data_IF_445663620948
#
_entry.id   IF_445663620948
#
_cell.length_a   1.000
_cell.length_b   1.000
_cell.length_c   1.000
_cell.angle_alpha   90.00
_cell.angle_beta   90.00
_cell.angle_gamma   90.00
#
_symmetry.space_group_name_H-M   'P 1'
#
loop_
_entity.id
_entity.type
_entity.pdbx_description
1 polymer ?
#
# COMPACT_ATOMS: atom_id res chain seq x y z
N UNK A 1 -37.40 13.34 -13.82
CA UNK A 1 -36.04 13.95 -12.85
C UNK A 1 -35.78 13.05 -11.89
N UNK A 2 -36.26 11.94 -11.60
CA UNK A 2 -35.74 10.83 -10.29
C UNK A 2 -34.23 10.47 -10.92
N UNK A 3 -34.31 11.10 -11.88
CA UNK A 3 -32.45 10.59 -12.71
C UNK A 3 -31.73 11.57 -11.39
N UNK A 4 -32.44 13.16 -11.77
CA UNK A 4 -31.91 13.91 -11.40
C UNK A 4 -31.41 14.23 -9.76
N UNK A 5 -32.98 13.61 -9.12
CA UNK A 5 -32.11 13.46 -7.25
C UNK A 5 -31.12 12.11 -7.22
N UNK A 6 -31.32 11.26 -7.66
CA UNK A 6 -30.53 10.42 -7.46
C UNK A 6 -29.28 10.63 -7.90
N UNK A 7 -28.85 11.33 -8.83
CA UNK A 7 -28.15 12.30 -9.16
C UNK A 7 -27.27 13.64 -8.33
N UNK A 8 -28.06 13.84 -7.78
CA UNK A 8 -27.88 14.47 -6.39
C UNK A 8 -27.08 14.19 -5.62
N UNK A 9 -28.09 13.14 -5.01
CA UNK A 9 -27.82 12.31 -3.87
C UNK A 9 -26.18 11.05 -4.41
N UNK A 10 -26.38 11.41 -5.50
CA UNK A 10 -25.21 10.83 -5.52
C UNK A 10 -24.05 11.68 -5.55
N UNK A 11 -23.90 12.72 -5.68
CA UNK A 11 -22.93 13.62 -5.69
C UNK A 11 -22.12 13.50 -4.59
N UNK A 12 -22.81 13.71 -3.36
CA UNK A 12 -22.04 13.35 -1.97
C UNK A 12 -20.82 12.09 -2.65
N UNK A 13 -21.02 11.27 -3.20
CA UNK A 13 -20.22 9.72 -3.41
C UNK A 13 -19.70 10.05 -4.31
N UNK A 14 -19.55 11.15 -5.52
CA UNK A 14 -19.67 11.19 -7.00
C UNK A 14 -18.04 11.42 -7.68
N UNK A 15 -17.24 12.02 -5.91
CA UNK A 15 -16.40 12.30 -6.30
C UNK A 15 -15.12 11.16 -5.78
N UNK A 16 -15.78 10.37 -5.05
CA UNK A 16 -15.15 9.10 -5.16
C UNK A 16 -15.12 8.21 -5.96
N UNK A 17 -13.69 7.88 -6.49
CA UNK A 17 -13.51 6.67 -7.43
C UNK A 17 -12.57 5.89 -7.36
N UNK A 18 -13.04 4.59 -7.62
CA UNK A 18 -11.75 2.91 -7.54
C UNK A 18 -10.57 3.40 -8.37
N UNK A 19 -9.72 3.61 -7.94
CA UNK A 19 -8.44 4.09 -8.82
C UNK A 19 -7.24 2.81 -9.22
N UNK A 20 -6.76 2.79 -9.88
CA UNK A 20 -6.16 1.70 -10.37
C UNK A 20 -4.73 1.38 -9.47
N UNK A 21 -4.29 0.50 -9.58
CA UNK A 21 -3.07 0.28 -9.04
C UNK A 21 -2.32 -0.87 -8.92
N UNK A 22 -1.24 -0.98 -8.82
CA UNK A 22 -0.08 -2.49 -9.56
C UNK A 22 0.32 -2.73 -8.15
N UNK A 23 0.71 -3.89 -8.16
CA UNK A 23 1.41 -4.28 -6.96
C UNK A 23 2.81 -4.50 -6.80
N UNK A 24 3.82 -3.70 -6.56
CA UNK A 24 5.25 -3.93 -6.77
C UNK A 24 6.28 -5.27 -5.97
N UNK A 25 5.25 -5.58 -5.15
CA UNK A 25 6.04 -6.75 -4.30
C UNK A 25 6.55 -8.16 -5.11
N UNK A 26 5.85 -8.16 -6.55
CA UNK A 26 6.38 -9.08 -6.97
C UNK A 26 8.17 -8.67 -7.46
N UNK A 27 8.17 -7.63 -8.08
CA UNK A 27 9.72 -7.16 -8.31
C UNK A 27 10.68 -6.75 -6.95
N UNK A 28 9.91 -6.47 -6.54
CA UNK A 28 10.99 -6.04 -4.96
C UNK A 28 10.98 -7.30 -4.02
N UNK A 29 10.33 -8.42 -4.14
CA UNK A 29 10.83 -9.87 -3.52
C UNK A 29 10.66 -9.27 -2.09
N UNK A 30 12.16 -10.10 -1.06
CA UNK A 30 12.30 -10.25 0.05
C UNK A 30 12.85 -8.88 0.40
N UNK A 31 12.25 -7.96 1.18
CA UNK A 31 12.53 -6.84 1.88
C UNK A 31 12.21 -7.09 3.16
N UNK A 32 13.22 -6.56 4.17
CA UNK A 32 12.40 -6.48 5.50
C UNK A 32 12.43 -5.34 6.45
N UNK A 33 11.64 -4.61 6.33
CA UNK A 33 11.14 -3.32 6.80
C UNK A 33 10.93 -3.75 8.66
N UNK A 34 12.00 -3.25 9.04
CA UNK A 34 12.09 -3.81 10.51
C UNK A 34 11.17 -2.79 11.31
N UNK A 35 10.41 -1.71 10.53
CA UNK A 35 9.89 -0.71 11.23
C UNK A 35 8.42 -0.42 10.24
N UNK A 36 7.46 0.01 10.98
CA UNK A 36 6.46 0.72 10.66
C UNK A 36 6.70 1.17 9.44
N UNK A 37 6.13 1.61 8.15
CA UNK A 37 6.45 2.69 7.03
C UNK A 37 5.35 2.42 6.52
N UNK A 38 5.16 4.22 6.25
CA UNK A 38 3.43 4.77 5.52
C UNK A 38 4.46 5.66 4.70
N UNK A 39 4.78 5.57 3.26
CA UNK A 39 5.27 6.55 2.82
C UNK A 39 5.13 6.82 1.38
N UNK A 40 4.64 7.52 0.69
CA UNK A 40 4.85 7.90 -0.96
C UNK A 40 6.06 8.53 -1.26
N UNK A 41 6.35 7.76 -2.92
CA UNK A 41 7.62 8.58 -3.36
C UNK A 41 7.33 9.05 -4.88
N UNK A 42 7.66 9.82 -5.06
CA UNK A 42 7.30 10.61 -6.40
C UNK A 42 8.44 10.18 -7.43
N UNK A 43 9.89 10.12 -6.93
CA UNK A 43 10.72 9.43 -7.25
C UNK A 43 11.73 8.70 -7.24
N UNK A 44 12.75 8.29 -8.14
CA UNK A 44 13.28 6.93 -8.12
C UNK A 44 14.37 7.13 -6.56
N UNK A 45 15.20 8.27 -6.67
CA UNK A 45 16.12 8.51 -5.65
C UNK A 45 15.51 8.10 -3.91
N UNK A 46 14.38 8.98 -3.88
CA UNK A 46 14.00 8.34 -2.56
C UNK A 46 13.61 6.93 -1.95
N UNK A 47 13.31 6.38 -3.49
CA UNK A 47 12.51 5.27 -3.30
C UNK A 47 13.57 4.47 -3.03
N UNK A 48 14.70 4.57 -3.72
CA UNK A 48 16.18 3.77 -3.59
C UNK A 48 16.82 3.74 -2.18
N UNK A 49 16.60 5.20 -1.85
CA UNK A 49 17.27 5.48 -0.47
C UNK A 49 16.47 4.66 0.52
N UNK A 50 15.18 4.37 0.31
CA UNK A 50 14.52 3.44 1.40
C UNK A 50 14.90 2.06 1.82
N UNK A 51 15.45 1.52 0.18
CA UNK A 51 15.60 0.06 -0.09
C UNK A 51 16.59 -0.19 0.80
N UNK A 52 17.53 1.02 0.37
CA UNK A 52 19.54 1.01 0.45
C UNK A 52 19.14 1.18 2.50
N UNK A 53 18.67 2.20 3.35
CA UNK A 53 18.71 2.27 4.62
C UNK A 53 17.87 0.58 5.14
N UNK A 54 17.11 0.18 4.66
CA UNK A 54 16.10 -1.04 4.64
C UNK A 54 16.86 -1.97 4.81
N UNK A 55 17.57 -2.60 3.83
CA UNK A 55 18.79 -3.34 4.07
C UNK A 55 20.09 -3.19 2.99
N UNK A 56 21.03 -2.93 3.90
CA UNK A 56 22.10 -1.87 3.27
C UNK A 56 22.96 -3.08 2.78
N UNK A 57 23.46 -3.05 1.71
CA UNK A 57 24.87 -3.84 0.77
C UNK A 57 23.12 -4.98 0.40
N UNK A 58 22.53 -4.53 0.94
CA UNK A 58 21.50 -6.39 0.24
C UNK A 58 20.18 -5.54 -0.52
N UNK A 59 20.33 -4.35 -0.69
CA UNK A 59 18.60 -3.73 -1.28
C UNK A 59 18.58 -4.09 -2.77
N UNK A 60 17.27 -4.83 -2.48
CA UNK A 60 17.38 -4.65 -4.23
C UNK A 60 16.90 -3.60 -4.91
N UNK A 61 17.36 -3.43 -6.13
CA UNK A 61 16.94 -2.49 -7.03
C UNK A 61 15.68 -2.14 -6.87
N UNK A 62 15.27 -0.93 -7.29
CA UNK A 62 13.94 -0.77 -7.59
C UNK A 62 13.37 -0.62 -8.96
N UNK A 63 12.06 -1.69 -8.58
CA UNK A 63 11.76 -1.67 -10.34
C UNK A 63 11.56 -0.75 -11.16
N UNK A 64 11.52 -0.82 -12.21
CA UNK A 64 11.41 0.39 -13.02
C UNK A 64 9.89 1.13 -13.08
N UNK A 65 9.76 2.19 -12.52
CA UNK A 65 8.84 3.08 -12.58
C UNK A 65 8.86 4.15 -13.58
N UNK A 66 7.54 4.84 -13.54
CA UNK A 66 7.59 5.79 -14.38
C UNK A 66 7.13 6.84 -13.49
N UNK A 67 8.24 7.29 -12.86
CA UNK A 67 7.44 8.64 -11.79
C UNK A 67 7.12 9.82 -12.09
N UNK A 68 6.99 9.91 -13.88
CA UNK A 68 6.54 10.73 -14.95
C UNK A 68 4.91 10.80 -14.39
N UNK A 69 4.68 9.73 -14.21
CA UNK A 69 2.92 9.18 -14.71
C UNK A 69 2.45 8.74 -13.16
N UNK A 70 3.56 8.11 -12.15
CA UNK A 70 2.84 7.20 -11.30
C UNK A 70 3.64 7.61 -10.18
N UNK A 71 3.32 6.80 -8.67
CA UNK A 71 4.08 7.17 -7.76
C UNK A 71 3.89 6.08 -6.94
N UNK A 72 5.10 5.50 -5.79
CA UNK A 72 4.88 4.63 -4.93
C UNK A 72 4.05 4.86 -4.03
N UNK A 73 3.56 3.69 -3.06
CA UNK A 73 3.35 3.84 -1.76
C UNK A 73 3.77 2.72 -0.82
N UNK A 74 4.77 2.61 -0.11
CA UNK A 74 5.01 1.53 0.95
C UNK A 74 4.02 1.51 1.90
N UNK A 75 3.67 0.66 2.34
CA UNK A 75 2.90 0.32 3.83
C UNK A 75 3.88 -0.93 4.19
N UNK A 76 4.04 -0.82 5.41
CA UNK A 76 4.72 -2.09 6.13
C UNK A 76 4.46 -1.99 7.55
N UNK A 77 4.18 -3.30 8.15
CA UNK A 77 3.66 -3.30 9.55
C UNK A 77 4.97 -3.79 10.35
N UNK A 78 6.14 -3.28 9.86
CA UNK A 78 6.90 -3.91 10.79
C UNK A 78 7.17 -5.63 11.38
N UNK A 79 7.87 -5.96 12.44
CA UNK A 79 7.97 -7.38 12.83
C UNK A 79 6.75 -8.25 12.73
N UNK A 80 6.58 -9.25 12.48
CA UNK A 80 5.12 -10.08 13.16
C UNK A 80 6.29 -11.74 13.09
N UNK A 81 5.13 -11.90 14.36
CA UNK A 81 5.77 -13.30 14.56
C UNK A 81 5.73 -14.46 14.25
N UNK A 82 4.94 -14.85 12.85
CA UNK A 82 4.53 -15.99 12.23
C UNK A 82 4.37 -15.84 11.25
N UNK A 83 4.46 -16.59 10.14
CA UNK A 83 4.20 -16.55 9.07
C UNK A 83 2.70 -16.52 8.32
N UNK A 84 2.02 -16.50 9.38
CA UNK A 84 0.41 -16.48 9.39
C UNK A 84 -0.19 -14.99 9.13
N UNK A 85 1.06 -14.10 9.67
CA UNK A 85 0.40 -12.73 9.11
C UNK A 85 0.85 -12.39 7.85
N UNK A 86 -0.38 -11.46 7.23
CA UNK A 86 -0.16 -11.02 5.47
C UNK A 86 -0.89 -9.95 5.90
N UNK A 87 -0.08 -9.00 4.66
CA UNK A 87 -1.23 -7.23 4.21
C UNK A 87 -1.46 -7.70 3.15
N UNK A 88 -2.55 -6.98 2.91
CA UNK A 88 -3.35 -7.21 1.59
C UNK A 88 -3.77 -5.37 1.28
N UNK A 89 -3.82 -5.18 0.33
CA UNK A 89 -4.11 -3.85 -0.39
C UNK A 89 -5.84 -4.77 -1.21
N UNK A 90 -6.95 -4.02 -0.19
CA UNK A 90 -8.34 -4.16 -1.00
C UNK A 90 -8.77 -3.25 -1.86
N UNK A 91 -8.52 -2.41 -1.95
CA UNK A 91 -8.92 -0.78 -3.33
C UNK A 91 -8.28 0.29 -2.51
N UNK A 92 -8.18 1.02 -3.22
CA UNK A 92 -7.89 2.70 -3.89
C UNK A 92 -8.95 3.66 -4.62
N UNK A 93 -9.14 4.18 -3.32
CA UNK A 93 -10.33 5.36 -3.44
C UNK A 93 -9.64 6.45 -3.91
N UNK A 94 -9.76 7.54 -5.28
CA UNK A 94 -9.37 8.69 -5.40
C UNK A 94 -10.94 9.49 -4.93
N UNK A 95 -10.71 10.51 -4.02
CA UNK A 95 -11.42 11.30 -3.32
C UNK A 95 -11.27 12.89 -3.52
N UNK A 96 -11.81 14.01 -3.88
CA UNK A 96 -11.88 14.93 -4.78
C UNK A 96 -10.51 15.79 -3.55
N UNK A 97 -10.33 15.35 -2.27
CA UNK A 97 -9.09 15.74 -2.05
C UNK A 97 -7.80 15.16 -1.58
N UNK A 98 -8.00 14.17 -1.62
CA UNK A 98 -7.45 12.94 -1.12
C UNK A 98 -7.07 11.72 -1.97
N UNK A 99 -6.21 10.75 -1.27
CA UNK A 99 -6.70 9.62 -1.81
C UNK A 99 -6.43 8.26 -0.74
N UNK A 100 -7.42 7.66 -0.83
CA UNK A 100 -7.46 6.23 0.41
C UNK A 100 -6.67 5.15 -0.03
N UNK A 101 -5.88 5.00 0.54
CA UNK A 101 -5.62 3.20 0.49
C UNK A 101 -6.15 2.45 1.52
N UNK A 102 -6.74 1.78 0.75
CA UNK A 102 -7.96 0.61 2.30
C UNK A 102 -6.71 -0.96 1.73
N UNK A 103 -5.86 -1.14 3.36
CA UNK A 103 -5.38 -2.46 3.60
C UNK A 103 -6.28 -3.16 4.55
N UNK A 104 -5.84 -4.29 4.81
CA UNK A 104 -5.96 -5.43 5.23
C UNK A 104 -5.00 -5.84 6.00
N UNK A 105 -5.17 -6.12 7.56
CA UNK A 105 -3.72 -7.11 8.10
C UNK A 105 -4.51 -8.57 8.55
N UNK A 106 -3.92 -9.50 8.35
CA UNK A 106 -4.47 -11.15 8.06
C UNK A 106 -3.89 -11.56 9.32
N UNK A 107 -4.30 -12.01 10.74
CA UNK A 107 -3.74 -12.22 11.61
C UNK A 107 -4.01 -13.84 11.74
N UNK A 108 -3.08 -14.76 11.93
CA UNK A 108 -3.40 -15.93 11.93
C UNK A 108 -4.64 -16.20 12.76
N UNK A 109 -5.40 -17.29 12.25
CA UNK A 109 -6.30 -17.84 13.45
C UNK A 109 -5.60 -19.55 13.60
N UNK A 110 -7.04 -19.72 15.13
CA UNK A 110 -6.33 -20.88 16.07
C UNK A 110 -6.29 -22.05 15.14
N UNK A 111 -5.10 -22.82 14.84
CA UNK A 111 -5.19 -23.92 13.67
C UNK A 111 -4.83 -23.61 12.75
N UNK A 112 -4.56 -22.25 12.29
CA UNK A 112 -3.81 -22.40 10.94
C UNK A 112 -2.42 -22.96 11.30
N UNK A 113 -1.81 -23.37 9.96
CA UNK A 113 -0.43 -24.05 10.07
C UNK A 113 0.46 -22.88 9.97
N UNK A 114 1.24 -22.33 10.35
CA UNK A 114 1.76 -21.50 10.56
C UNK A 114 3.33 -21.43 11.41
N UNK A 115 4.56 -20.84 10.55
CA UNK A 115 5.92 -21.06 11.24
C UNK A 115 6.11 -19.91 12.66
N UNK A 116 6.78 -20.61 13.91
CA UNK A 116 6.75 -19.17 14.77
C UNK A 116 8.28 -18.49 14.03
N UNK A 117 8.19 -17.94 12.74
CA UNK A 117 9.44 -17.06 12.72
C UNK A 117 8.89 -15.53 12.05
N UNK A 118 10.16 -14.28 12.41
CA UNK A 118 9.97 -13.50 12.31
C UNK A 118 9.90 -12.84 10.90
N UNK A 119 8.83 -12.27 10.76
CA UNK A 119 8.09 -11.80 9.17
C UNK A 119 7.90 -10.64 9.12
N UNK A 120 7.86 -9.58 7.71
CA UNK A 120 7.81 -8.54 7.98
C UNK A 120 6.54 -7.83 6.70
N UNK A 121 5.81 -8.37 6.81
CA UNK A 121 4.68 -8.20 5.99
C UNK A 121 4.92 -6.61 5.57
N UNK A 122 4.72 -6.38 4.48
CA UNK A 122 4.34 -5.17 3.54
C UNK A 122 3.78 -5.22 1.98
N UNK A 123 3.76 -3.89 1.68
CA UNK A 123 2.98 -3.56 0.25
C UNK A 123 3.72 -2.41 -0.64
N UNK A 124 4.12 -3.04 -1.56
CA UNK A 124 4.70 -1.67 -2.49
C UNK A 124 3.62 -1.71 -2.96
N UNK A 125 3.25 -0.38 -3.74
CA UNK A 125 2.02 -0.55 -5.08
C UNK A 125 2.94 0.83 -5.58
N UNK A 126 2.12 1.15 -7.08
CA UNK A 126 2.20 2.18 -8.29
C UNK A 126 0.76 2.96 -7.86
N UNK A 127 0.05 3.65 -7.92
CA UNK A 127 -1.03 4.52 -8.52
C UNK A 127 -0.62 5.58 -9.34
N UNK A 128 -1.62 6.00 -10.09
CA UNK A 128 -1.55 7.03 -11.55
C UNK A 128 -0.73 8.62 -10.08
N UNK A 129 0.02 9.40 -11.08
CA UNK A 129 1.07 10.15 -9.90
C UNK A 129 -0.06 11.52 -9.71
N UNK A 130 -0.24 12.11 -8.82
CA UNK A 130 -1.07 12.83 -8.27
C UNK A 130 -0.37 13.90 -7.07
N UNK A 131 -1.45 14.59 -6.66
CA UNK A 131 -0.59 16.06 -6.19
C UNK A 131 -1.24 16.12 -4.67
N UNK A 132 -2.57 15.32 -4.80
CA UNK A 132 -3.17 15.13 -3.51
C UNK A 132 -2.35 14.28 -2.91
N UNK A 133 -3.27 14.67 -1.27
CA UNK A 133 -2.38 13.64 -0.04
C UNK A 133 -2.53 12.11 0.08
N UNK A 134 -2.28 11.13 0.28
CA UNK A 134 -2.41 9.81 0.45
C UNK A 134 -2.33 9.90 1.64
N UNK A 135 -3.23 8.87 2.38
CA UNK A 135 -4.05 8.10 3.64
C UNK A 135 -3.87 7.11 3.17
N UNK A 136 -3.55 6.13 4.49
CA UNK A 136 -3.43 4.67 4.29
C UNK A 136 -4.78 3.99 5.59
N UNK A 137 -5.51 3.63 4.98
CA UNK A 137 -6.48 2.85 6.27
C UNK A 137 -6.30 1.54 6.37
N UNK A 138 -5.75 1.33 7.52
CA UNK A 138 -5.61 0.05 7.64
C UNK A 138 -6.37 -0.29 8.29
N UNK A 139 -7.03 -1.82 7.94
CA UNK A 139 -7.98 -2.41 8.64
C UNK A 139 -7.05 -3.84 9.57
N UNK A 140 -7.28 -3.95 10.44
CA UNK A 140 -6.82 -5.18 11.06
C UNK A 140 -7.69 -5.82 12.18
N UNK A 141 -7.47 -6.96 11.93
CA UNK A 141 -8.28 -7.76 12.91
C UNK A 141 -7.11 -8.71 13.77
N UNK A 142 -6.94 -8.59 15.18
CA UNK A 142 -6.49 -9.24 16.00
C UNK A 142 -6.76 -10.55 16.16
#
# INVERSE_FOLDING_TARGET
>A
MAGWLVYAEWWGHGDAHALAWRDLNPQLGRVEFTRKVTAVYRSRAPFAHLLEATMPGRAPEPPPVDFGRREVVVVSLGPRSSTGYSLRVERVVERRRQIDVYLRERTPSLGDPVEPSVTYPYRAITIPRTSKPVYVKLQGRP
#
